data_IF_316231198310
#
_entry.id   IF_316231198310
#
_cell.length_a   1.000
_cell.length_b   1.000
_cell.length_c   1.000
_cell.angle_alpha   90.00
_cell.angle_beta   90.00
_cell.angle_gamma   90.00
#
_symmetry.space_group_name_H-M   'P 1'
#
loop_
_entity.id
_entity.type
_entity.pdbx_description
1 polymer ?
#
# COMPACT_ATOMS: atom_id res chain seq x y z
N UNK A 1 -25.92 0.52 -0.95
CA UNK A 1 -25.73 0.94 0.93
C UNK A 1 -24.11 0.31 1.17
N UNK A 2 -23.30 1.13 1.48
CA UNK A 2 -22.10 0.76 1.65
C UNK A 2 -21.73 0.40 2.53
N UNK A 3 -21.22 -0.87 3.01
CA UNK A 3 -20.98 -1.54 4.17
C UNK A 3 -19.64 -1.68 4.66
N UNK A 4 -18.78 -1.14 6.06
CA UNK A 4 -17.61 -1.37 6.07
C UNK A 4 -17.60 -2.33 7.32
N UNK A 5 -16.72 -3.17 6.92
CA UNK A 5 -15.99 -4.25 8.53
C UNK A 5 -14.39 -4.68 8.14
N UNK A 6 -13.96 -5.14 9.36
CA UNK A 6 -12.89 -6.19 9.33
C UNK A 6 -13.03 -7.17 8.67
N UNK A 7 -11.63 -7.46 7.63
CA UNK A 7 -12.19 -8.56 6.56
C UNK A 7 -10.61 -9.64 7.91
N UNK A 8 -11.32 -10.46 6.93
CA UNK A 8 -10.39 -11.80 7.93
C UNK A 8 -9.33 -12.22 7.60
N UNK A 9 -8.38 -11.77 8.07
CA UNK A 9 -6.87 -12.41 7.50
C UNK A 9 -6.51 -13.34 7.81
N UNK A 10 -7.46 -14.46 8.30
CA UNK A 10 -7.06 -15.80 7.60
C UNK A 10 -8.02 -17.14 7.30
N UNK A 11 -8.71 -15.80 6.02
CA UNK A 11 -9.23 -16.35 5.06
C UNK A 11 -9.13 -14.95 3.62
N UNK A 12 -7.80 -14.70 3.31
CA UNK A 12 -7.63 -12.98 2.46
C UNK A 12 -8.07 -14.03 1.14
N UNK A 13 -8.00 -14.90 1.01
CA UNK A 13 -8.47 -15.14 -0.80
C UNK A 13 -9.51 -14.89 -0.92
N UNK A 14 -10.64 -14.58 0.26
CA UNK A 14 -12.00 -14.37 -0.43
C UNK A 14 -11.71 -12.81 -0.50
N UNK A 15 -11.04 -12.05 -0.44
CA UNK A 15 -11.47 -10.64 -0.55
C UNK A 15 -9.98 -10.50 -1.92
N UNK A 16 -8.88 -11.36 -2.38
CA UNK A 16 -7.76 -10.98 -2.54
C UNK A 16 -8.08 -10.43 -4.31
N UNK A 17 -9.08 -11.01 -4.88
CA UNK A 17 -9.28 -10.26 -6.75
C UNK A 17 -9.76 -8.77 -6.21
N UNK A 18 -10.65 -8.92 -5.26
CA UNK A 18 -11.04 -7.34 -4.71
C UNK A 18 -10.16 -6.40 -4.67
N UNK A 19 -8.97 -6.64 -3.94
CA UNK A 19 -7.96 -6.15 -3.49
C UNK A 19 -6.73 -5.64 -4.58
N UNK A 20 -6.79 -6.69 -5.67
CA UNK A 20 -6.06 -6.68 -6.23
C UNK A 20 -6.20 -5.83 -7.81
N UNK A 21 -7.81 -6.03 -7.70
CA UNK A 21 -8.47 -4.71 -8.76
C UNK A 21 -8.12 -3.30 -8.53
N UNK A 22 -8.22 -2.86 -7.05
CA UNK A 22 -8.09 -1.83 -6.61
C UNK A 22 -6.78 -1.63 -6.46
N UNK A 23 -5.52 -2.36 -5.97
CA UNK A 23 -4.22 -1.76 -6.38
C UNK A 23 -3.51 -1.65 -8.01
N UNK A 24 -4.53 -2.36 -9.22
CA UNK A 24 -4.54 -2.12 -10.49
C UNK A 24 -5.12 -0.66 -10.58
N UNK A 25 -6.33 -0.26 -10.27
CA UNK A 25 -6.63 0.85 -10.20
C UNK A 25 -5.92 2.06 -9.12
N UNK A 26 -5.06 1.67 -8.66
CA UNK A 26 -4.19 2.91 -8.04
C UNK A 26 -2.72 2.41 -8.93
N UNK A 27 -2.46 2.34 -9.62
CA UNK A 27 -1.56 2.22 -10.55
C UNK A 27 0.06 1.50 -9.44
N UNK A 28 -0.50 0.60 -8.23
CA UNK A 28 0.30 0.09 -7.82
C UNK A 28 0.71 -1.71 -7.82
N UNK A 29 -0.42 -2.46 -8.57
CA UNK A 29 0.15 -3.33 -9.46
C UNK A 29 1.04 -3.33 -10.67
N UNK A 30 2.54 -3.82 -10.54
CA UNK A 30 3.17 -4.32 -11.55
C UNK A 30 2.29 -5.06 -12.59
N UNK A 31 1.87 -4.67 -14.06
CA UNK A 31 1.56 -5.61 -15.01
C UNK A 31 1.67 -7.41 -14.36
N UNK A 32 0.96 -7.96 -14.11
CA UNK A 32 1.61 -9.47 -13.73
C UNK A 32 1.93 -9.95 -12.75
N UNK A 33 1.25 -9.38 -11.28
CA UNK A 33 1.41 -9.75 -9.90
C UNK A 33 -0.15 -10.09 -10.00
N UNK A 34 -0.20 -11.17 -8.89
CA UNK A 34 -1.85 -12.22 -9.40
C UNK A 34 -2.07 -11.68 -7.52
N UNK A 35 -3.41 -12.12 -7.85
CA UNK A 35 -4.50 -12.02 -6.20
C UNK A 35 -3.50 -12.98 -5.24
N UNK A 36 -2.46 -13.86 -5.53
CA UNK A 36 -1.93 -14.70 -4.18
C UNK A 36 -0.58 -13.08 -4.11
N UNK A 37 -0.02 -12.23 -4.32
CA UNK A 37 0.27 -10.71 -3.70
C UNK A 37 -0.65 -9.87 -2.80
N UNK A 38 -1.72 -10.07 -3.19
CA UNK A 38 -2.82 -9.09 -2.18
C UNK A 38 -3.64 -10.16 -1.33
N UNK A 39 -3.49 -11.77 -1.65
CA UNK A 39 -3.91 -12.75 -0.58
C UNK A 39 -2.86 -12.28 0.57
N UNK A 40 -1.68 -12.66 0.22
CA UNK A 40 -0.15 -12.16 1.34
C UNK A 40 -0.63 -11.17 1.98
N UNK A 41 -0.44 -9.90 1.31
CA UNK A 41 -0.81 -8.70 1.76
C UNK A 41 -2.02 -8.43 3.07
N UNK A 42 -3.22 -9.18 2.49
CA UNK A 42 -3.85 -9.29 3.80
C UNK A 42 -3.72 -10.09 5.14
N UNK A 43 -3.24 -10.93 4.42
CA UNK A 43 -2.97 -12.45 5.30
C UNK A 43 -1.74 -11.55 6.57
N UNK A 44 -0.78 -10.98 6.38
CA UNK A 44 0.45 -10.32 6.73
C UNK A 44 0.15 -9.29 7.47
N UNK A 45 -1.30 -8.60 7.48
CA UNK A 45 -1.65 -7.01 7.99
C UNK A 45 -1.88 -8.00 9.11
N UNK A 46 -1.77 -6.68 10.28
CA UNK A 46 -2.34 -6.70 12.01
C UNK A 46 -3.64 -6.69 11.80
N UNK A 47 -4.45 -5.25 10.94
CA UNK A 47 -5.87 -5.47 10.31
C UNK A 47 -5.98 -5.07 9.31
N UNK A 48 -7.22 -5.34 8.83
CA UNK A 48 -7.44 -4.64 7.22
C UNK A 48 -9.08 -4.74 7.21
N UNK A 49 -9.69 -3.37 6.60
CA UNK A 49 -10.80 -2.84 6.55
C UNK A 49 -11.31 -3.09 5.32
N UNK A 50 -12.45 -3.57 4.76
CA UNK A 50 -12.94 -3.23 3.23
C UNK A 50 -14.07 -2.46 3.22
N UNK A 51 -14.48 -2.01 2.35
CA UNK A 51 -15.63 -1.04 2.41
C UNK A 51 -16.57 -1.84 0.59
N UNK A 52 -17.66 -1.93 1.21
CA UNK A 52 -18.33 -2.97 -0.15
C UNK A 52 -19.69 -2.44 -0.13
N UNK A 53 -20.13 -2.29 -1.57
CA UNK A 53 -21.43 -2.09 -2.58
C UNK A 53 -21.66 -3.47 -3.07
N UNK A 54 -22.95 -3.92 -2.32
CA UNK A 54 -23.08 -5.24 -2.42
C UNK A 54 -21.61 -6.45 -2.61
N UNK A 55 -21.27 -7.26 -3.15
CA UNK A 55 -20.33 -8.32 -3.27
C UNK A 55 -18.94 -7.34 -3.59
N UNK A 56 -19.28 -6.14 -4.73
CA UNK A 56 -17.87 -5.54 -4.96
C UNK A 56 -16.90 -4.38 -4.04
N UNK A 57 -15.59 -4.86 -3.46
CA UNK A 57 -15.28 -4.00 -2.81
C UNK A 57 -14.90 -3.00 -3.40
N UNK A 58 -15.06 -1.64 -2.81
CA UNK A 58 -14.92 -0.38 -3.84
C UNK A 58 -13.83 0.32 -2.75
N UNK A 59 -12.92 -0.29 -1.42
CA UNK A 59 -12.64 0.59 -0.66
C UNK A 59 -11.59 -0.47 0.42
N UNK A 60 -10.10 0.09 0.78
CA UNK A 60 -9.81 -1.11 1.08
C UNK A 60 -8.62 -0.41 2.01
N UNK A 61 -8.40 -0.85 3.04
CA UNK A 61 -7.50 0.07 4.13
C UNK A 61 -6.68 -1.42 5.05
N UNK A 62 -5.63 -0.82 5.62
CA UNK A 62 -4.60 -1.98 6.45
C UNK A 62 -3.78 -1.38 7.36
N UNK A 63 -3.20 -2.02 7.83
CA UNK A 63 -2.17 -1.40 9.29
C UNK A 63 -1.51 -2.88 9.14
N UNK A 64 0.09 -2.58 9.33
CA UNK A 64 1.03 -3.67 9.91
C UNK A 64 1.05 -2.68 11.58
N UNK A 65 1.69 -3.88 12.43
CA UNK A 65 1.95 -3.81 13.98
C UNK A 65 2.87 -4.56 14.20
N UNK A 66 3.16 -4.50 15.35
CA UNK A 66 4.17 -5.20 16.65
C UNK A 66 3.07 -5.99 17.68
N UNK A 67 1.53 -5.37 17.49
CA UNK A 67 0.46 -5.91 18.48
C UNK A 67 0.50 -5.45 19.86
N UNK A 68 1.77 -4.04 19.91
CA UNK A 68 2.39 -3.95 21.43
C UNK A 68 1.97 -2.55 21.25
N UNK A 69 2.84 -1.52 20.75
CA UNK A 69 2.86 -0.44 20.47
C UNK A 69 2.97 0.65 19.16
N UNK A 70 3.35 -0.29 18.33
CA UNK A 70 3.43 0.82 17.25
C UNK A 70 2.29 -0.17 15.89
N UNK A 71 2.00 0.92 14.78
CA UNK A 71 1.01 0.51 13.92
C UNK A 71 1.95 1.32 12.77
N UNK A 72 2.11 0.69 11.56
CA UNK A 72 2.15 1.67 10.28
C UNK A 72 0.72 1.02 9.35
N UNK A 73 -0.08 2.71 9.09
CA UNK A 73 -0.97 2.39 7.86
C UNK A 73 -0.81 2.71 6.72
N UNK A 74 -0.84 1.71 5.89
CA UNK A 74 -0.98 1.61 4.61
C UNK A 74 -1.90 1.31 3.48
N UNK A 75 -1.93 1.38 2.00
CA UNK A 75 -2.74 1.25 0.84
C UNK A 75 -4.36 1.23 1.53
N UNK A 76 -4.79 2.80 2.06
CA UNK A 76 -5.89 3.87 1.57
C UNK A 76 -6.28 3.72 0.15
N UNK A 77 -6.82 3.17 0.10
CA UNK A 77 -7.44 3.56 -1.69
C UNK A 77 -8.96 2.93 -1.49
N UNK A 78 -9.99 4.36 -2.29
CA UNK A 78 -11.14 3.93 -2.81
C UNK A 78 -11.09 4.18 -4.32
N UNK A 79 -12.30 3.04 -4.97
CA UNK A 79 -12.30 3.02 -6.31
C UNK A 79 -12.79 4.27 -6.82
N UNK A 80 -12.12 4.63 -7.68
CA UNK A 80 -12.35 6.55 -8.38
C UNK A 80 -14.15 6.67 -8.14
N UNK A 81 -15.00 5.62 -8.99
CA UNK A 81 -16.25 5.89 -9.01
C UNK A 81 -17.30 6.21 -7.43
N UNK A 82 -16.54 6.04 -6.59
CA UNK A 82 -17.09 5.63 -5.05
C UNK A 82 -16.52 6.49 -4.07
N UNK A 83 -15.42 7.54 -5.02
CA UNK A 83 -15.29 9.18 -3.75
C UNK A 83 -15.89 10.12 -4.02
N UNK A 84 -15.32 10.56 -2.41
CA UNK A 84 -16.48 11.87 -2.37
C UNK A 84 -17.78 11.44 -1.59
N UNK A 85 -17.50 10.68 -1.24
CA UNK A 85 -19.07 9.51 -0.55
C UNK A 85 -18.61 9.24 1.19
N UNK A 86 -17.42 10.07 1.55
CA UNK A 86 -16.69 9.75 2.90
C UNK A 86 -16.29 8.38 3.39
N UNK A 87 -16.22 7.73 1.87
CA UNK A 87 -15.52 6.05 2.77
C UNK A 87 -14.22 5.80 2.91
N UNK A 88 -13.32 6.68 2.64
CA UNK A 88 -12.12 6.85 3.26
C UNK A 88 -12.03 7.40 4.15
N UNK A 89 -12.51 8.50 4.53
CA UNK A 89 -12.89 9.03 6.29
C UNK A 89 -13.48 7.85 7.29
N UNK A 90 -14.47 7.28 6.57
CA UNK A 90 -14.78 6.08 7.72
C UNK A 90 -13.97 4.80 7.55
N UNK A 91 -13.19 4.49 6.78
CA UNK A 91 -12.19 3.24 6.89
C UNK A 91 -11.16 3.67 7.98
N UNK A 92 -11.02 5.34 7.53
CA UNK A 92 -9.17 5.46 8.43
C UNK A 92 -10.19 5.57 10.12
N UNK A 93 -11.44 6.20 10.09
CA UNK A 93 -11.65 5.87 11.45
C UNK A 93 -12.08 4.50 12.18
N UNK A 94 -12.41 3.66 11.63
CA UNK A 94 -12.26 2.35 11.78
C UNK A 94 -11.32 1.52 12.15
N UNK A 95 -10.00 1.64 11.57
CA UNK A 95 -8.91 1.05 11.38
C UNK A 95 -8.00 1.62 12.26
N UNK A 96 -8.19 2.81 13.03
CA UNK A 96 -7.37 3.83 14.32
C UNK A 96 -8.23 2.83 15.16
N UNK A 97 -10.04 3.02 15.39
CA UNK A 97 -10.44 2.89 16.75
C UNK A 97 -10.04 1.56 17.02
N UNK A 98 -10.19 0.42 15.82
CA UNK A 98 -9.66 -0.83 16.72
C UNK A 98 -8.41 -0.68 16.68
N UNK A 99 -7.16 0.15 16.37
CA UNK A 99 -5.87 -0.27 16.71
C UNK A 99 -5.60 0.61 17.99
N UNK A 100 -6.34 1.44 18.66
CA UNK A 100 -6.34 2.07 19.82
C UNK A 100 -6.96 1.04 20.91
N UNK A 101 -8.35 0.53 20.33
CA UNK A 101 -9.08 -0.49 21.23
C UNK A 101 -7.94 -1.46 21.38
N UNK A 102 -7.06 -1.90 21.08
CA UNK A 102 -6.06 -2.89 20.99
C UNK A 102 -4.80 -2.43 21.90
N UNK A 103 -5.02 -1.28 22.52
CA UNK A 103 -3.83 -0.46 22.92
C UNK A 103 -2.85 0.19 22.07
N UNK A 104 -2.60 0.37 20.81
CA UNK A 104 -1.39 0.24 20.24
C UNK A 104 -1.71 2.49 20.11
N UNK A 105 -0.36 2.95 20.53
CA UNK A 105 -0.41 4.55 20.53
C UNK A 105 0.29 5.15 19.75
N UNK A 106 1.44 4.38 18.79
CA UNK A 106 2.03 4.93 17.93
C UNK A 106 1.81 4.18 16.50
N UNK A 107 0.82 5.34 16.26
CA UNK A 107 -0.17 5.50 14.65
C UNK A 107 -0.03 6.17 13.89
N UNK A 108 1.19 5.33 12.71
CA UNK A 108 2.05 6.69 11.67
C UNK A 108 1.69 5.90 9.94
N UNK A 109 1.46 6.87 9.35
CA UNK A 109 1.06 6.52 8.09
C UNK A 109 2.11 7.95 7.29
N UNK A 110 2.78 7.33 5.70
CA UNK A 110 3.11 8.01 4.87
C UNK A 110 2.10 8.15 4.26
N UNK A 111 1.73 9.74 4.07
CA UNK A 111 0.29 10.04 2.42
C UNK A 111 1.23 10.05 1.84
N UNK A 112 0.25 10.13 0.61
CA UNK A 112 0.77 10.88 -1.25
C UNK A 112 0.18 12.53 -1.21
N UNK A 113 0.77 13.59 -1.78
CA UNK A 113 -0.18 14.83 -1.67
C UNK A 113 -1.90 14.61 -1.83
N UNK A 114 -2.27 13.68 -2.41
CA UNK A 114 -3.63 13.78 -2.93
C UNK A 114 -4.33 13.59 -1.60
N UNK A 115 -4.12 12.35 -0.37
CA UNK A 115 -4.61 11.67 0.16
C UNK A 115 -4.57 12.83 1.95
N UNK A 116 -2.78 13.33 1.97
CA UNK A 116 -2.87 14.01 2.89
C UNK A 116 -4.10 14.85 3.95
N UNK A 117 -4.89 15.69 2.66
CA UNK A 117 -5.92 16.39 3.60
C UNK A 117 -6.70 15.44 4.33
N UNK A 118 -7.08 14.35 3.88
CA UNK A 118 -7.91 13.15 4.57
C UNK A 118 -6.96 12.88 5.90
N UNK A 119 -5.91 12.58 5.84
CA UNK A 119 -5.17 12.47 7.02
C UNK A 119 -5.13 13.10 8.64
N UNK A 120 -4.90 14.69 7.38
CA UNK A 120 -5.09 15.71 8.47
C UNK A 120 -6.29 16.33 9.16
N UNK A 121 -7.23 15.54 8.68
CA UNK A 121 -8.52 15.90 9.44
C UNK A 121 -8.84 14.77 10.87
N UNK A 122 -7.92 13.69 10.74
CA UNK A 122 -7.60 12.44 11.68
C UNK A 122 -6.54 12.68 12.57
N UNK A 123 -5.41 12.94 12.01
CA UNK A 123 -4.16 13.04 12.69
C UNK A 123 -3.53 14.37 12.70
N UNK A 124 -2.61 14.47 13.04
CA UNK A 124 -1.52 15.71 12.85
C UNK A 124 -0.11 15.14 11.97
N UNK A 125 0.43 16.55 11.58
CA UNK A 125 1.68 15.85 10.62
C UNK A 125 2.90 16.14 11.79
N UNK A 126 3.78 15.22 12.05
CA UNK A 126 4.79 14.78 12.66
C UNK A 126 6.02 15.93 12.11
N UNK A 127 6.38 16.61 12.92
CA UNK A 127 6.98 18.25 12.56
C UNK A 127 8.61 17.36 12.65
N UNK A 128 9.18 16.83 13.84
CA UNK A 128 10.47 16.33 14.26
C UNK A 128 11.14 14.65 13.58
N UNK A 129 9.97 14.59 12.48
CA UNK A 129 10.37 13.10 11.79
C UNK A 129 10.24 12.95 10.12
N UNK A 130 11.32 12.77 9.96
CA UNK A 130 11.63 12.85 8.48
C UNK A 130 11.30 11.01 7.85
N UNK A 131 10.80 11.01 7.05
CA UNK A 131 9.90 9.54 6.22
C UNK A 131 11.64 9.52 5.39
N UNK A 132 11.92 8.13 5.69
CA UNK A 132 13.14 7.59 4.80
C UNK A 132 12.90 6.36 4.10
N UNK A 133 13.28 6.68 2.54
CA UNK A 133 12.89 5.13 1.82
C UNK A 133 14.70 4.57 1.28
N UNK A 134 14.52 3.32 1.86
CA UNK A 134 15.54 2.77 1.92
C UNK A 134 15.54 1.98 0.00
N UNK A 135 16.29 1.98 -1.31
CA UNK A 135 16.22 1.30 -2.14
C UNK A 135 17.26 0.54 -1.86
N UNK A 136 16.60 -0.81 -2.89
CA UNK A 136 17.35 -2.34 -2.77
C UNK A 136 17.65 -2.10 -4.45
N UNK A 137 18.46 -2.22 -4.41
CA UNK A 137 18.80 -2.94 -6.06
C UNK A 137 18.18 -4.12 -6.63
N UNK A 138 17.28 -4.21 -7.35
CA UNK A 138 16.59 -5.57 -7.96
C UNK A 138 17.70 -6.18 -8.23
N UNK A 139 17.88 -7.40 -9.02
CA UNK A 139 18.68 -8.26 -9.74
C UNK A 139 18.64 -8.06 -10.84
N UNK A 140 17.41 -7.56 -11.30
CA UNK A 140 17.11 -6.75 -12.46
C UNK A 140 17.23 -5.73 -13.36
N UNK A 141 17.93 -4.58 -12.33
CA UNK A 141 18.55 -3.40 -12.23
C UNK A 141 19.93 -3.73 -12.13
N UNK A 142 20.66 -4.30 -11.44
CA UNK A 142 22.04 -5.12 -11.82
C UNK A 142 22.30 -5.41 -13.12
N UNK A 143 21.72 -6.43 -13.79
CA UNK A 143 21.64 -7.11 -14.81
C UNK A 143 21.19 -5.92 -16.24
N UNK A 144 20.54 -4.97 -15.81
CA UNK A 144 20.80 -4.43 -16.92
C UNK A 144 21.48 -3.57 -16.88
N UNK A 145 22.40 -3.12 -15.71
CA UNK A 145 23.08 -2.13 -15.62
C UNK A 145 25.06 -2.58 -16.00
N UNK A 146 25.14 -4.19 -15.63
CA UNK A 146 26.14 -4.62 -16.30
C UNK A 146 26.04 -4.99 -18.06
N UNK A 147 24.66 -5.15 -18.50
CA UNK A 147 24.46 -4.93 -19.77
C UNK A 147 24.93 -3.42 -20.84
N UNK A 148 23.86 -2.17 -20.02
CA UNK A 148 25.28 -0.93 -20.49
C UNK A 148 26.56 -0.93 -20.54
N UNK A 149 27.31 -1.51 -18.95
CA UNK A 149 28.44 -1.28 -18.95
C UNK A 149 29.79 -1.83 -19.95
N UNK A 150 28.50 -3.06 -20.13
CA UNK A 150 29.56 -3.97 -21.59
C UNK A 150 29.33 -3.50 -23.06
N UNK A 151 28.24 -3.23 -22.99
CA UNK A 151 27.74 -2.07 -24.34
C UNK A 151 29.00 -1.14 -24.63
N UNK A 152 29.06 -0.33 -23.52
CA UNK A 152 30.03 0.93 -23.19
C UNK A 152 31.06 1.00 -23.21
N UNK A 153 32.06 -0.50 -22.93
CA UNK A 153 33.20 -1.22 -22.98
C UNK A 153 33.32 -1.80 -24.07
N UNK A 154 32.39 -2.52 -24.96
CA UNK A 154 33.19 -2.37 -26.02
C UNK A 154 32.70 -1.54 -27.48
N UNK A 155 31.97 -0.62 -27.34
CA UNK A 155 32.07 0.81 -28.04
C UNK A 155 33.45 1.73 -27.47
N UNK A 156 34.08 1.43 -26.59
CA UNK A 156 35.75 1.98 -26.49
C UNK A 156 36.68 1.28 -27.18
N UNK A 157 36.90 0.13 -26.83
CA UNK A 157 36.81 -0.69 -27.65
C UNK A 157 37.07 -0.70 -28.93
N UNK A 158 36.56 -0.03 -30.20
CA UNK A 158 36.32 0.12 -31.46
C UNK A 158 37.08 1.21 -31.41
N UNK A 159 36.52 2.36 -30.91
CA UNK A 159 37.02 3.52 -31.20
C UNK A 159 38.74 3.81 -31.16
N UNK A 160 39.47 2.94 -30.25
CA UNK A 160 40.49 3.26 -30.47
C UNK A 160 41.37 1.92 -31.21
N UNK A 161 41.05 1.52 -32.07
CA UNK A 161 41.74 0.38 -32.98
C UNK A 161 41.41 0.86 -34.47
N UNK A 162 41.84 2.38 -34.46
CA UNK A 162 41.63 2.88 -35.79
C UNK A 162 42.92 3.76 -35.91
#
# INVERSE_FOLDING_TARGET
>A
MIKIFELDTHSPKSYADGVERLYELAGWSPSGESSESAARAIKNSYCAFGAFDGQKLVGFFRALSDGVSDAYLLDLFVDPEYRGRGIGGELAARIIAKLKGDGIEWITAISTPEAKNLYLRIGKRMKAHVPIRFFVKSAKTAANTRRKKKKRSKLFLWATAQ
#
